data_IF_306264832032
#
_entry.id   IF_306264832032
#
_cell.length_a   1.000
_cell.length_b   1.000
_cell.length_c   1.000
_cell.angle_alpha   90.00
_cell.angle_beta   90.00
_cell.angle_gamma   90.00
#
_symmetry.space_group_name_H-M   'P 1'
#
loop_
_entity.id
_entity.type
_entity.pdbx_description
1 polymer ?
#
# COMPACT_ATOMS: atom_id res chain seq x y z
N UNK A 1 75.48 -23.33 -14.77
CA UNK A 1 75.39 -21.87 -14.38
C UNK A 1 74.04 -20.97 -14.36
N UNK A 2 73.92 -20.87 -13.21
CA UNK A 2 72.61 -20.37 -12.89
C UNK A 2 71.98 -19.34 -13.64
N UNK A 3 70.51 -18.56 -13.59
CA UNK A 3 70.28 -17.33 -13.52
C UNK A 3 68.63 -17.45 -13.89
N UNK A 4 68.00 -17.27 -12.48
CA UNK A 4 66.43 -17.01 -11.93
C UNK A 4 66.13 -15.65 -12.66
N UNK A 5 64.97 -15.31 -12.97
CA UNK A 5 64.20 -14.46 -12.67
C UNK A 5 62.81 -14.78 -13.12
N UNK A 6 62.18 -14.95 -12.10
CA UNK A 6 61.01 -14.25 -11.46
C UNK A 6 59.57 -13.65 -11.83
N UNK A 7 58.29 -14.38 -10.97
CA UNK A 7 57.12 -13.58 -10.93
C UNK A 7 57.04 -12.27 -11.18
N UNK A 8 56.22 -11.76 -11.69
CA UNK A 8 55.00 -10.67 -12.03
C UNK A 8 54.35 -10.44 -10.66
N UNK A 9 54.56 -9.71 -10.03
CA UNK A 9 54.14 -9.10 -8.57
C UNK A 9 53.24 -8.21 -9.13
N UNK A 10 52.14 -8.24 -8.54
CA UNK A 10 51.59 -7.90 -7.22
C UNK A 10 51.69 -6.37 -6.53
N UNK A 11 50.43 -6.01 -6.83
CA UNK A 11 50.14 -4.70 -5.88
C UNK A 11 50.92 -3.43 -5.64
N UNK A 12 50.87 -2.10 -6.36
CA UNK A 12 51.31 -0.85 -5.86
C UNK A 12 50.43 0.53 -6.43
N UNK A 13 49.60 0.42 -5.62
CA UNK A 13 49.67 2.43 -5.19
C UNK A 13 49.12 2.36 -3.71
N UNK A 14 49.98 2.39 -2.72
CA UNK A 14 49.40 3.36 -1.37
C UNK A 14 50.22 4.98 -1.78
N UNK A 15 50.34 5.72 -1.50
CA UNK A 15 50.84 6.92 -1.70
C UNK A 15 50.56 8.07 -0.70
N UNK A 16 51.29 7.83 0.45
CA UNK A 16 50.85 8.86 1.74
C UNK A 16 51.66 10.28 1.12
N UNK A 17 51.13 11.71 1.23
CA UNK A 17 51.94 12.40 1.75
C UNK A 17 50.75 13.65 2.04
N UNK A 18 50.43 14.44 3.41
CA UNK A 18 50.95 15.55 4.10
C UNK A 18 50.39 17.16 2.96
N UNK A 19 49.15 17.34 3.79
CA UNK A 19 48.55 18.78 3.64
C UNK A 19 49.16 19.19 5.31
N UNK A 20 50.15 20.52 5.13
CA UNK A 20 50.30 21.23 5.99
C UNK A 20 49.34 22.05 6.88
N UNK A 21 49.42 22.50 7.86
CA UNK A 21 49.04 23.34 8.98
C UNK A 21 48.41 24.61 8.18
N UNK A 22 47.42 25.37 8.20
CA UNK A 22 47.24 26.85 8.72
C UNK A 22 45.90 27.04 9.11
N UNK A 23 46.43 27.35 10.57
CA UNK A 23 45.59 28.14 11.60
C UNK A 23 45.41 29.75 11.34
N UNK A 24 44.41 30.05 10.68
CA UNK A 24 44.31 31.31 10.45
C UNK A 24 43.35 31.87 11.52
N UNK A 25 43.87 33.09 12.31
CA UNK A 25 42.96 33.23 13.56
C UNK A 25 42.27 34.82 12.33
N UNK A 26 41.05 34.64 12.67
CA UNK A 26 40.04 35.28 12.58
C UNK A 26 39.58 36.44 13.70
N UNK A 27 40.40 37.50 13.74
CA UNK A 27 39.98 38.41 15.20
C UNK A 27 39.06 39.14 14.68
N UNK A 28 38.35 38.76 15.78
CA UNK A 28 36.68 40.15 16.13
C UNK A 28 36.79 41.16 15.52
N UNK A 29 36.12 41.12 14.45
CA UNK A 29 35.42 42.23 13.98
C UNK A 29 34.14 42.71 14.63
N UNK A 30 34.57 43.51 15.79
CA UNK A 30 33.37 44.46 16.47
C UNK A 30 32.49 45.43 15.39
N UNK A 31 31.24 44.34 14.64
CA UNK A 31 30.02 45.39 14.55
C UNK A 31 29.62 46.50 14.99
N UNK A 32 30.08 47.82 15.28
CA UNK A 32 29.59 48.65 15.82
C UNK A 32 28.30 49.49 14.98
N UNK A 33 26.84 48.48 15.29
CA UNK A 33 25.74 48.60 14.88
C UNK A 33 25.46 50.21 15.66
N UNK A 34 25.31 51.21 15.37
CA UNK A 34 24.63 52.85 15.70
C UNK A 34 23.20 52.08 15.77
N UNK A 35 22.27 51.99 16.84
CA UNK A 35 21.38 52.35 17.05
C UNK A 35 20.56 53.62 16.83
N UNK A 36 19.91 53.84 16.00
CA UNK A 36 19.48 55.19 15.69
C UNK A 36 18.00 55.17 15.59
N UNK A 37 17.38 55.24 16.82
CA UNK A 37 15.99 55.09 17.34
C UNK A 37 15.26 56.18 16.51
N UNK A 38 14.25 56.01 15.76
CA UNK A 38 13.50 56.72 15.22
C UNK A 38 11.99 56.75 15.18
N UNK A 39 11.41 57.12 16.18
CA UNK A 39 9.98 57.36 16.61
C UNK A 39 9.26 58.05 15.59
N UNK A 40 8.56 57.94 14.92
CA UNK A 40 7.66 58.63 14.37
C UNK A 40 5.90 58.21 14.40
N UNK A 41 5.57 59.26 15.25
CA UNK A 41 3.67 59.54 15.67
C UNK A 41 2.96 58.85 14.58
N UNK A 42 2.19 58.13 15.30
CA UNK A 42 0.68 57.73 15.07
C UNK A 42 -0.43 58.89 14.60
N UNK A 43 -0.82 58.65 13.78
CA UNK A 43 -1.61 59.82 13.18
C UNK A 43 -3.24 59.12 12.41
N UNK A 44 -3.50 58.80 13.24
CA UNK A 44 -5.31 58.03 13.00
C UNK A 44 -5.82 59.20 12.26
N UNK A 45 -6.96 58.63 11.18
CA UNK A 45 -8.32 59.10 11.46
C UNK A 45 -9.27 57.90 11.02
N UNK A 46 -10.14 58.04 11.76
CA UNK A 46 -11.51 57.47 11.91
C UNK A 46 -12.07 57.10 10.15
N UNK A 47 -12.84 56.32 9.86
CA UNK A 47 -14.06 56.20 9.46
C UNK A 47 -14.23 54.72 9.77
N UNK A 48 -15.64 54.54 10.07
CA UNK A 48 -15.95 53.54 10.48
C UNK A 48 -17.16 52.63 8.97
N UNK A 49 -17.35 51.65 8.92
CA UNK A 49 -17.97 51.18 8.00
C UNK A 49 -18.60 51.09 7.09
N UNK A 50 -18.48 50.79 5.51
CA UNK A 50 -19.95 50.26 4.85
C UNK A 50 -20.15 48.75 4.55
N UNK A 51 -21.16 47.96 5.53
CA UNK A 51 -21.44 46.82 5.19
C UNK A 51 -22.16 46.88 4.03
N UNK A 52 -21.94 46.09 2.82
CA UNK A 52 -22.38 46.21 1.62
C UNK A 52 -22.96 44.40 1.69
N UNK A 53 -23.93 44.19 2.59
CA UNK A 53 -24.72 43.06 2.64
C UNK A 53 -25.14 42.46 1.25
N UNK A 54 -24.82 41.91 0.08
CA UNK A 54 -25.19 41.32 -0.84
C UNK A 54 -26.15 40.06 -0.09
N UNK A 55 -27.54 40.47 -0.45
CA UNK A 55 -28.06 39.46 0.29
C UNK A 55 -28.22 38.30 -0.93
N UNK A 56 -28.19 37.90 -0.29
CA UNK A 56 -27.93 36.06 -1.34
C UNK A 56 -29.37 35.44 -0.77
N UNK A 57 -30.68 35.09 -1.14
CA UNK A 57 -31.35 34.41 -0.39
C UNK A 57 -31.28 33.08 -0.79
N UNK A 58 -31.51 32.79 0.53
CA UNK A 58 -31.37 30.84 0.81
C UNK A 58 -32.60 30.38 -0.35
N UNK A 59 -31.62 29.52 -1.30
CA UNK A 59 -33.12 28.37 -1.90
C UNK A 59 -33.69 27.21 -0.60
N UNK A 60 -34.13 27.79 0.24
CA UNK A 60 -35.18 26.61 0.63
C UNK A 60 -35.77 25.93 -0.35
N UNK A 61 -35.78 24.84 -1.16
CA UNK A 61 -36.36 23.97 -1.35
C UNK A 61 -36.36 22.58 -1.09
N UNK A 62 -36.83 22.20 0.13
CA UNK A 62 -37.58 21.03 0.61
C UNK A 62 -38.62 21.04 0.67
N UNK A 63 -39.28 19.92 0.29
CA UNK A 63 -40.46 19.79 0.39
C UNK A 63 -41.73 19.85 -0.94
N UNK A 64 -42.56 19.33 -1.22
CA UNK A 64 -43.76 18.98 -2.60
C UNK A 64 -42.36 18.33 -3.81
N UNK A 65 -42.88 16.88 -3.98
CA UNK A 65 -44.48 16.08 -4.19
C UNK A 65 -43.54 15.24 -5.06
N UNK A 66 -43.84 14.36 -3.53
CA UNK A 66 -43.94 12.75 -4.00
C UNK A 66 -45.74 12.71 -4.09
N UNK A 67 -45.42 13.05 -5.43
CA UNK A 67 -47.13 12.46 -6.18
C UNK A 67 -46.49 11.31 -7.18
N UNK A 68 -47.05 9.79 -6.94
CA UNK A 68 -47.73 8.64 -7.43
C UNK A 68 -48.08 9.11 -8.95
N UNK A 69 -47.16 8.63 -9.94
CA UNK A 69 -47.55 7.92 -11.18
C UNK A 69 -47.69 6.67 -11.29
N UNK A 70 -48.31 5.98 -11.27
CA UNK A 70 -48.58 5.15 -11.67
C UNK A 70 -48.59 4.98 -13.46
N UNK A 71 -47.71 4.22 -14.14
CA UNK A 71 -47.72 3.81 -15.47
C UNK A 71 -47.09 4.46 -16.65
N UNK A 72 -45.82 4.63 -16.59
CA UNK A 72 -45.22 4.15 -18.35
C UNK A 72 -43.71 3.47 -17.96
N UNK A 73 -43.91 1.96 -18.44
CA UNK A 73 -42.43 1.31 -17.98
C UNK A 73 -41.21 1.65 -18.86
N UNK A 74 -40.91 2.21 -20.18
CA UNK A 74 -40.48 2.64 -21.00
C UNK A 74 -39.06 3.53 -21.09
N UNK A 75 -39.33 4.33 -20.14
CA UNK A 75 -38.69 5.52 -20.03
C UNK A 75 -37.56 5.81 -18.99
N UNK A 76 -37.71 4.97 -17.74
CA UNK A 76 -37.15 5.32 -16.75
C UNK A 76 -35.59 4.66 -16.93
N UNK A 77 -35.59 3.68 -18.47
CA UNK A 77 -34.39 2.91 -18.30
C UNK A 77 -33.23 4.00 -19.24
N UNK A 78 -33.57 4.86 -20.06
CA UNK A 78 -33.21 6.10 -20.65
C UNK A 78 -32.84 7.18 -19.55
N UNK A 79 -33.22 7.63 -18.74
CA UNK A 79 -32.90 8.18 -17.17
C UNK A 79 -31.89 7.59 -16.40
N UNK A 80 -31.84 6.79 -15.90
CA UNK A 80 -30.96 6.03 -15.14
C UNK A 80 -29.69 5.32 -15.81
N UNK A 81 -29.66 4.96 -17.59
CA UNK A 81 -28.52 5.14 -18.39
C UNK A 81 -27.92 6.44 -18.21
N UNK A 82 -28.80 8.00 -18.63
CA UNK A 82 -28.10 8.87 -18.90
C UNK A 82 -27.79 9.19 -17.33
N UNK A 83 -27.90 8.66 -16.13
CA UNK A 83 -27.53 9.34 -14.89
C UNK A 83 -25.91 8.68 -14.64
N UNK A 84 -25.87 6.72 -15.11
CA UNK A 84 -24.51 6.62 -14.89
C UNK A 84 -24.09 6.52 -15.89
N UNK A 85 -24.33 7.62 -17.37
CA UNK A 85 -23.19 7.65 -18.07
C UNK A 85 -22.98 8.84 -17.57
N UNK A 86 -23.66 9.95 -16.69
CA UNK A 86 -22.98 11.51 -16.58
C UNK A 86 -22.20 10.91 -15.25
N UNK A 87 -22.35 10.00 -14.13
CA UNK A 87 -21.32 9.84 -13.41
C UNK A 87 -20.32 8.95 -14.10
N UNK A 88 -20.39 8.22 -14.38
CA UNK A 88 -19.19 7.51 -15.24
C UNK A 88 -18.37 8.73 -15.76
N UNK A 89 -18.95 10.07 -16.39
CA UNK A 89 -18.18 10.92 -17.27
C UNK A 89 -17.55 11.95 -15.94
N UNK A 90 -18.36 12.02 -15.03
CA UNK A 90 -17.76 12.67 -13.59
C UNK A 90 -16.54 11.79 -13.06
N UNK A 91 -16.67 10.81 -12.80
CA UNK A 91 -15.74 9.84 -12.41
C UNK A 91 -14.86 10.28 -13.43
N UNK A 92 -14.39 10.11 -15.04
CA UNK A 92 -13.61 10.22 -15.74
C UNK A 92 -13.37 11.69 -15.89
N UNK A 93 -13.70 12.31 -15.36
CA UNK A 93 -13.22 13.72 -15.04
C UNK A 93 -12.21 14.36 -14.17
N UNK A 94 -13.06 13.48 -12.81
CA UNK A 94 -12.04 13.64 -11.24
C UNK A 94 -10.77 13.05 -11.92
N UNK A 95 -11.15 11.90 -12.20
CA UNK A 95 -10.10 10.58 -12.62
C UNK A 95 -8.76 10.74 -13.71
N UNK A 96 -9.03 11.74 -14.25
CA UNK A 96 -8.59 11.96 -15.64
C UNK A 96 -7.15 12.29 -15.55
N UNK A 97 -6.68 11.75 -16.36
CA UNK A 97 -4.91 11.52 -15.80
C UNK A 97 -4.66 12.11 -17.18
N UNK A 98 -4.94 12.87 -18.10
CA UNK A 98 -5.07 13.79 -19.45
C UNK A 98 -3.67 14.54 -19.50
N UNK A 99 -3.21 15.51 -17.97
CA UNK A 99 -2.69 16.26 -17.81
C UNK A 99 -1.08 15.29 -17.55
N UNK A 100 -1.26 13.78 -17.37
CA UNK A 100 -0.13 12.98 -17.12
C UNK A 100 0.73 12.54 -18.25
N UNK A 101 2.01 12.50 -18.26
CA UNK A 101 3.40 12.37 -19.70
C UNK A 101 2.82 11.04 -19.80
N UNK A 102 3.08 10.87 -21.11
CA UNK A 102 2.13 9.23 -21.37
C UNK A 102 3.25 8.60 -21.40
N UNK A 103 4.47 8.59 -21.10
CA UNK A 103 6.02 7.69 -21.11
C UNK A 103 5.77 7.72 -19.30
N UNK A 104 5.50 8.45 -18.51
CA UNK A 104 5.31 8.00 -16.56
C UNK A 104 3.85 7.20 -16.45
N UNK A 105 3.28 7.58 -17.43
CA UNK A 105 1.32 6.94 -17.01
C UNK A 105 1.69 5.43 -17.93
N UNK A 106 2.42 5.02 -18.98
CA UNK A 106 2.75 3.72 -19.15
C UNK A 106 3.46 2.73 -18.12
N UNK A 107 4.82 3.11 -17.83
CA UNK A 107 5.41 2.82 -17.06
C UNK A 107 4.71 2.46 -15.81
N UNK A 108 3.92 3.52 -14.82
CA UNK A 108 3.13 3.59 -13.91
C UNK A 108 2.08 1.97 -14.13
N UNK A 109 1.35 2.31 -14.57
CA UNK A 109 0.20 0.85 -15.01
C UNK A 109 0.79 -0.08 -15.54
N UNK A 110 2.07 -0.13 -15.84
CA UNK A 110 3.02 -1.45 -16.07
C UNK A 110 3.84 -2.04 -14.84
N UNK A 111 3.65 -1.02 -13.80
CA UNK A 111 4.44 -1.46 -12.38
C UNK A 111 2.75 -1.93 -11.40
N UNK A 112 1.85 -1.54 -12.33
CA UNK A 112 0.92 -2.38 -11.52
C UNK A 112 -0.17 -3.83 -12.33
N UNK A 113 0.81 -4.16 -13.03
CA UNK A 113 -0.18 -5.51 -13.23
C UNK A 113 0.39 -6.68 -12.88
N UNK A 114 1.84 -6.69 -11.86
CA UNK A 114 2.11 -7.89 -11.33
C UNK A 114 1.23 -7.75 -9.89
N UNK A 115 0.61 -6.44 -9.34
CA UNK A 115 -0.29 -6.39 -8.38
C UNK A 115 -1.64 -6.69 -8.95
N UNK A 116 -1.85 -7.39 -9.76
CA UNK A 116 -3.73 -7.10 -10.47
C UNK A 116 -3.34 -8.61 -10.64
N UNK A 117 -2.17 -8.97 -11.19
CA UNK A 117 -1.94 -10.54 -11.69
C UNK A 117 -1.97 -11.45 -10.17
N UNK A 118 -1.15 -10.96 -9.32
CA UNK A 118 -1.25 -11.71 -8.00
C UNK A 118 -2.46 -12.00 -7.56
N UNK A 119 -2.74 -10.84 -7.25
CA UNK A 119 -4.12 -10.35 -6.52
C UNK A 119 -5.36 -11.11 -7.18
N UNK A 120 -5.37 -11.61 -8.46
CA UNK A 120 -6.42 -12.21 -8.95
C UNK A 120 -6.37 -13.64 -8.91
N UNK A 121 -5.14 -13.88 -9.08
CA UNK A 121 -4.31 -15.61 -8.81
C UNK A 121 -4.67 -16.18 -7.74
N UNK A 122 -4.65 -15.41 -6.60
CA UNK A 122 -4.92 -15.33 -4.82
C UNK A 122 -6.71 -15.49 -4.87
N UNK A 123 -7.48 -14.60 -5.58
CA UNK A 123 -8.97 -14.83 -5.59
C UNK A 123 -9.42 -16.50 -5.79
N UNK A 124 -8.33 -16.61 -7.20
CA UNK A 124 -8.25 -17.65 -7.98
C UNK A 124 -8.72 -19.16 -7.39
N UNK A 125 -7.46 -19.00 -6.42
CA UNK A 125 -6.47 -20.32 -5.64
C UNK A 125 -7.38 -20.78 -4.66
N UNK A 126 -7.95 -19.61 -4.15
CA UNK A 126 -8.95 -19.01 -3.16
C UNK A 126 -10.09 -19.40 -3.18
N UNK A 127 -11.32 -19.34 -4.52
CA UNK A 127 -12.20 -19.64 -4.87
C UNK A 127 -11.88 -21.62 -5.06
N UNK A 128 -10.77 -21.89 -5.21
CA UNK A 128 -10.46 -23.41 -5.81
C UNK A 128 -10.40 -24.52 -5.09
N UNK A 129 -9.44 -23.60 -3.68
CA UNK A 129 -9.68 -24.43 -2.64
C UNK A 129 -11.10 -24.73 -1.88
N UNK A 130 -11.51 -23.34 -1.39
CA UNK A 130 -12.92 -23.80 -1.20
C UNK A 130 -13.77 -25.09 -2.22
N UNK A 131 -13.33 -24.53 -2.73
CA UNK A 131 -14.51 -25.34 -3.83
C UNK A 131 -13.80 -27.01 -3.66
N UNK A 132 -12.96 -27.55 -3.56
CA UNK A 132 -12.11 -28.55 -3.30
C UNK A 132 -12.95 -29.32 -2.00
N UNK A 133 -12.47 -28.02 -1.09
CA UNK A 133 -13.21 -28.47 0.42
C UNK A 133 -14.82 -28.98 0.20
N UNK A 134 -15.42 -27.98 -0.41
CA UNK A 134 -16.64 -28.49 -0.72
C UNK A 134 -17.39 -29.42 -1.30
N UNK A 135 -16.84 -29.82 -2.43
CA UNK A 135 -16.73 -31.15 -3.63
C UNK A 135 -15.90 -32.16 -3.70
N UNK A 136 -14.82 -31.80 -2.86
CA UNK A 136 -13.80 -32.91 -2.73
C UNK A 136 -13.25 -32.78 -4.35
N UNK A 137 -13.64 -32.01 -5.30
CA UNK A 137 -12.38 -31.91 -5.95
C UNK A 137 -12.40 -30.36 -6.34
N UNK A 138 -11.13 -30.57 -7.50
CA UNK A 138 -10.84 -29.01 -7.81
C UNK A 138 -11.25 -29.09 -9.21
N UNK A 139 -11.04 -27.35 -9.67
CA UNK A 139 -11.93 -27.55 -11.54
C UNK A 139 -10.14 -27.31 -12.05
N UNK A 140 -9.14 -27.09 -12.03
CA UNK A 140 -7.64 -27.41 -12.81
C UNK A 140 -6.98 -27.88 -11.57
N UNK A 141 -6.60 -27.27 -10.59
CA UNK A 141 -5.85 -27.92 -9.49
C UNK A 141 -6.36 -28.67 -8.52
N UNK A 142 -5.51 -29.75 -7.87
CA UNK A 142 -5.78 -30.06 -6.45
C UNK A 142 -5.59 -29.63 -5.36
N UNK A 143 -6.34 -29.36 -4.26
CA UNK A 143 -6.55 -28.30 -3.13
C UNK A 143 -4.99 -28.30 -2.56
N UNK A 144 -4.07 -29.27 -2.21
CA UNK A 144 -2.72 -29.44 -2.16
C UNK A 144 -1.68 -28.32 -2.86
N UNK A 145 -2.39 -28.66 -4.15
CA UNK A 145 -1.05 -27.87 -4.91
C UNK A 145 -1.66 -26.30 -5.53
N UNK A 146 -3.06 -26.21 -5.24
CA UNK A 146 -3.47 -24.70 -4.89
C UNK A 146 -2.79 -24.32 -3.90
N UNK A 147 -2.80 -24.68 -3.07
CA UNK A 147 -1.73 -24.06 -1.23
C UNK A 147 -0.38 -24.10 -1.60
N UNK A 148 0.21 -24.35 -2.16
CA UNK A 148 1.84 -24.83 -2.36
C UNK A 148 1.94 -23.52 -3.86
N UNK A 149 0.99 -23.48 -4.50
CA UNK A 149 1.59 -22.25 -5.66
C UNK A 149 0.68 -20.86 -4.93
N UNK A 150 0.12 -20.73 -3.59
CA UNK A 150 -0.26 -19.91 -2.94
C UNK A 150 0.85 -19.06 -2.25
N UNK A 151 1.64 -20.30 -1.47
CA UNK A 151 2.81 -19.87 -0.50
C UNK A 151 3.82 -19.30 -1.65
N UNK A 152 3.88 -20.03 -2.85
CA UNK A 152 5.02 -19.01 -3.51
C UNK A 152 4.80 -18.01 -3.85
N UNK A 153 3.68 -17.17 -4.28
CA UNK A 153 3.07 -16.11 -4.66
C UNK A 153 3.05 -15.39 -3.54
N UNK A 154 2.82 -15.14 -2.60
CA UNK A 154 2.88 -14.39 -1.57
C UNK A 154 4.35 -13.71 -1.07
N UNK A 155 5.61 -14.11 -1.02
CA UNK A 155 6.54 -13.36 -1.30
C UNK A 155 6.82 -12.97 -1.91
N UNK A 156 6.08 -13.34 -3.23
CA UNK A 156 6.55 -12.25 -4.75
C UNK A 156 5.75 -10.55 -4.49
N UNK A 157 4.36 -10.74 -4.40
CA UNK A 157 3.73 -9.51 -3.97
C UNK A 157 4.15 -9.00 -2.87
N UNK A 158 4.37 -9.29 -1.62
CA UNK A 158 5.05 -8.56 -0.46
C UNK A 158 6.48 -8.12 -0.96
N UNK A 159 7.21 -8.43 -1.60
CA UNK A 159 8.68 -8.49 -2.28
C UNK A 159 8.34 -7.35 -3.53
N UNK A 160 7.73 -7.32 -4.60
CA UNK A 160 7.60 -6.24 -5.04
C UNK A 160 7.00 -5.43 -4.69
N UNK A 161 5.85 -5.24 -3.77
CA UNK A 161 5.57 -4.33 -2.90
C UNK A 161 6.77 -2.93 -1.96
N UNK A 162 7.32 -3.76 -1.59
CA UNK A 162 9.09 -3.14 -0.84
C UNK A 162 9.90 -2.70 -1.67
N UNK A 163 10.05 -3.10 -3.12
CA UNK A 163 10.68 -2.63 -4.48
C UNK A 163 9.99 -1.04 -4.84
N UNK A 164 8.53 -1.52 -5.04
CA UNK A 164 7.69 -0.26 -5.50
C UNK A 164 7.83 0.93 -4.76
N UNK A 165 7.83 0.38 -2.91
CA UNK A 165 7.67 1.92 -1.71
C UNK A 165 8.94 2.50 -1.88
N UNK A 166 10.06 1.70 -2.14
CA UNK A 166 11.85 1.85 -1.91
C UNK A 166 11.78 3.13 -3.27
N UNK A 167 11.42 3.02 -4.63
CA UNK A 167 11.00 3.71 -5.95
C UNK A 167 10.52 4.61 -5.58
N UNK A 168 8.84 4.45 -4.76
CA UNK A 168 8.28 5.93 -4.80
C UNK A 168 9.06 6.56 -3.73
N UNK A 169 10.03 6.52 -2.45
CA UNK A 169 10.67 7.53 -1.44
C UNK A 169 11.62 8.31 -2.67
N UNK A 170 12.79 7.43 -3.50
CA UNK A 170 13.49 8.06 -4.37
C UNK A 170 13.26 9.11 -5.49
N UNK A 171 11.75 8.97 -5.52
CA UNK A 171 11.16 10.17 -6.79
C UNK A 171 11.62 11.68 -5.84
N UNK A 172 11.11 11.27 -4.46
CA UNK A 172 11.56 12.76 -3.81
C UNK A 172 13.05 13.55 -3.75
N UNK A 173 14.31 12.52 -3.86
CA UNK A 173 15.32 12.65 -4.33
C UNK A 173 15.69 13.46 -5.48
N UNK A 174 15.03 12.95 -6.54
CA UNK A 174 15.02 13.42 -7.79
C UNK A 174 14.50 14.89 -7.76
N UNK A 175 13.18 15.21 -7.28
CA UNK A 175 12.24 16.35 -7.38
C UNK A 175 13.19 17.64 -6.30
N UNK A 176 14.26 16.61 -5.42
CA UNK A 176 15.01 18.12 -4.55
C UNK A 176 15.99 18.40 -5.46
N UNK A 177 16.88 17.13 -6.37
CA UNK A 177 18.02 17.66 -6.92
C UNK A 177 17.38 18.07 -8.20
N UNK A 178 16.10 18.41 -8.74
CA UNK A 178 15.89 19.25 -9.96
C UNK A 178 15.15 20.74 -9.44
N UNK A 179 15.52 20.75 -7.75
CA UNK A 179 14.95 22.15 -7.42
C UNK A 179 13.32 22.29 -8.20
N UNK A 180 12.72 21.29 -7.90
CA UNK A 180 10.84 21.73 -8.22
C UNK A 180 10.31 22.03 -6.87
N UNK A 181 9.82 23.35 -7.49
CA UNK A 181 8.78 23.47 -6.25
C UNK A 181 10.02 24.48 -4.41
N UNK A 182 11.13 24.80 -4.82
CA UNK A 182 11.87 25.26 -4.26
C UNK A 182 12.85 24.06 -3.49
N UNK A 183 13.95 24.71 -3.00
CA UNK A 183 14.62 23.60 -1.87
C UNK A 183 14.27 23.51 -0.59
N UNK A 184 14.41 21.96 -0.34
CA UNK A 184 13.82 21.38 1.33
C UNK A 184 14.85 20.97 1.77
N UNK A 185 16.02 20.53 1.26
CA UNK A 185 16.89 19.68 2.22
C UNK A 185 16.72 18.45 2.25
N UNK A 186 16.78 18.17 3.53
CA UNK A 186 16.68 16.89 4.24
C UNK A 186 15.29 16.50 4.42
N UNK A 187 14.89 17.24 4.89
CA UNK A 187 12.95 16.96 5.43
C UNK A 187 12.78 16.40 4.02
N UNK A 188 13.18 16.82 2.48
CA UNK A 188 12.89 15.92 1.56
C UNK A 188 13.29 15.09 1.50
N UNK A 189 14.44 14.85 1.38
CA UNK A 189 15.28 13.38 1.48
C UNK A 189 14.88 12.44 2.64
N UNK A 190 14.68 13.27 3.48
CA UNK A 190 13.90 11.69 4.67
C UNK A 190 13.02 10.84 4.18
N UNK A 191 12.10 11.66 3.06
CA UNK A 191 10.83 10.89 2.37
C UNK A 191 11.34 9.38 1.74
N UNK A 192 12.47 9.59 1.32
CA UNK A 192 13.35 8.29 0.10
C UNK A 192 14.18 7.69 1.36
N UNK A 193 14.53 8.31 2.34
CA UNK A 193 15.20 6.82 3.36
C UNK A 193 13.67 6.57 4.08
N UNK A 194 12.75 6.83 4.74
CA UNK A 194 11.90 6.24 5.57
C UNK A 194 10.59 5.48 4.74
N UNK A 195 10.54 5.86 3.57
CA UNK A 195 10.13 4.58 2.21
C UNK A 195 10.49 3.49 2.68
N UNK A 196 12.03 3.27 2.14
CA UNK A 196 12.43 2.05 2.28
C UNK A 196 12.91 0.92 3.17
N UNK A 197 12.87 2.04 4.25
CA UNK A 197 13.19 1.52 5.94
C UNK A 197 11.69 1.10 6.30
N UNK A 198 10.65 1.34 5.85
CA UNK A 198 9.52 0.73 6.29
C UNK A 198 9.20 0.00 5.55
N UNK A 199 9.44 -0.10 3.74
CA UNK A 199 9.30 -1.34 3.44
C UNK A 199 9.94 -2.42 3.36
N UNK A 200 11.36 -2.70 4.34
CA UNK A 200 11.71 -3.70 4.13
C UNK A 200 11.88 -4.71 5.77
N UNK A 201 11.03 -3.98 6.76
CA UNK A 201 11.22 -4.59 7.99
C UNK A 201 9.59 -5.57 7.13
N UNK A 202 9.05 -5.67 6.54
CA UNK A 202 7.64 -5.74 5.51
C UNK A 202 7.66 -7.42 5.37
N UNK A 203 9.40 -7.54 4.85
CA UNK A 203 9.59 -8.80 4.33
C UNK A 203 9.81 -9.93 5.34
N UNK A 204 9.98 -9.49 6.52
CA UNK A 204 9.96 -10.26 7.83
C UNK A 204 8.71 -10.73 8.73
N UNK A 205 7.59 -10.27 7.93
CA UNK A 205 7.00 -10.16 8.37
C UNK A 205 5.70 -11.26 8.42
N UNK A 206 4.81 -11.92 9.32
CA UNK A 206 3.84 -12.83 8.32
C UNK A 206 3.06 -12.06 7.60
N UNK A 207 2.46 -12.91 6.59
CA UNK A 207 1.59 -12.43 5.12
C UNK A 207 0.96 -11.17 5.43
N UNK A 208 -0.07 -11.46 6.39
CA UNK A 208 -1.12 -10.46 6.63
C UNK A 208 -0.55 -9.57 7.02
N UNK A 209 0.06 -9.28 7.63
CA UNK A 209 0.65 -8.08 8.75
C UNK A 209 1.69 -7.54 7.99
N UNK A 210 2.54 -8.07 7.10
CA UNK A 210 3.07 -7.09 5.79
C UNK A 210 2.24 -6.42 4.89
N UNK A 211 0.95 -7.38 4.33
CA UNK A 211 0.21 -7.06 3.41
C UNK A 211 -0.50 -5.50 4.17
N UNK A 212 -1.13 -4.97 5.56
CA UNK A 212 -1.35 -4.40 5.85
C UNK A 212 -0.62 -3.60 6.24
N UNK A 213 0.67 -3.55 6.56
CA UNK A 213 1.74 -2.56 6.81
C UNK A 213 2.23 -1.85 5.37
N UNK A 214 2.43 -2.52 4.58
CA UNK A 214 2.68 -2.27 2.89
C UNK A 214 1.23 -1.44 2.74
N UNK A 215 0.28 -1.53 2.99
CA UNK A 215 -0.83 -0.97 2.23
C UNK A 215 -1.00 0.40 3.40
N UNK A 216 -0.61 0.58 4.41
CA UNK A 216 -0.64 1.81 5.06
C UNK A 216 0.69 2.52 4.60
N UNK A 217 1.76 1.89 4.12
CA UNK A 217 2.77 2.92 4.14
C UNK A 217 2.86 3.14 2.18
N UNK A 218 2.20 2.20 1.70
CA UNK A 218 1.52 3.48 -0.04
C UNK A 218 0.56 4.34 0.33
N UNK A 219 -0.46 3.91 1.38
CA UNK A 219 -1.48 5.27 1.83
C UNK A 219 -0.92 6.58 2.28
N UNK A 220 0.30 6.42 3.56
CA UNK A 220 0.99 7.29 3.84
C UNK A 220 1.63 8.37 2.72
N UNK A 221 2.29 7.54 2.12
CA UNK A 221 2.88 8.15 1.01
C UNK A 221 2.36 8.83 0.16
N UNK A 222 1.43 8.55 -0.35
CA UNK A 222 0.38 8.63 -1.54
C UNK A 222 0.04 10.08 -0.69
N UNK A 223 -0.42 9.99 0.37
CA UNK A 223 -0.96 11.37 1.94
C UNK A 223 0.11 12.29 1.17
N UNK A 224 1.14 11.98 1.34
CA UNK A 224 2.78 12.69 1.58
C UNK A 224 2.82 13.40 0.00
N UNK A 225 2.95 12.45 -0.94
CA UNK A 225 2.68 13.19 -2.55
C UNK A 225 1.82 14.02 -2.76
N UNK A 226 0.53 13.54 -2.53
CA UNK A 226 -1.16 14.47 -2.65
C UNK A 226 -0.61 16.10 -1.89
N UNK A 227 -0.01 15.78 -1.10
CA UNK A 227 0.40 17.99 -0.04
C UNK A 227 1.25 18.29 -0.34
N UNK A 228 2.35 17.68 -1.15
CA UNK A 228 3.46 17.71 -1.58
C UNK A 228 3.22 18.54 -3.08
N UNK A 229 1.91 17.78 -3.73
CA UNK A 229 1.26 18.26 -4.90
C UNK A 229 0.65 19.61 -5.09
N UNK A 230 -0.01 19.43 -3.82
CA UNK A 230 -1.28 20.84 -3.20
C UNK A 230 -0.40 21.85 -3.08
N UNK A 231 1.06 21.64 -2.30
CA UNK A 231 1.38 22.74 -2.16
C UNK A 231 2.32 23.59 -3.24
N UNK A 232 2.10 22.80 -4.18
CA UNK A 232 3.34 23.44 -5.32
C UNK A 232 4.88 22.76 -5.33
N UNK A 233 5.03 21.76 -4.27
CA UNK A 233 6.52 20.92 -4.16
C UNK A 233 6.48 19.74 -5.56
N UNK A 234 5.37 19.36 -5.96
CA UNK A 234 5.55 18.51 -6.68
C UNK A 234 4.50 18.61 -8.26
N UNK A 235 4.58 18.30 -9.25
CA UNK A 235 3.69 18.61 -10.26
C UNK A 235 2.23 18.19 -9.91
N UNK A 236 1.41 18.81 -10.49
CA UNK A 236 -0.02 18.85 -10.42
C UNK A 236 -0.59 17.90 -10.33
N UNK A 237 0.01 17.29 -11.80
CA UNK A 237 -0.71 15.56 -11.92
C UNK A 237 -0.22 14.51 -11.46
N UNK A 238 0.59 15.08 -10.19
CA UNK A 238 1.70 13.69 -9.91
C UNK A 238 0.49 13.49 -8.60
N UNK A 239 0.15 14.39 -7.49
CA UNK A 239 -1.30 13.64 -7.27
C UNK A 239 -2.02 12.81 -7.75
N UNK A 240 -3.16 13.31 -8.47
CA UNK A 240 -3.91 12.30 -8.90
C UNK A 240 -3.39 10.73 -9.58
N UNK A 241 -2.28 11.12 -10.50
CA UNK A 241 -1.69 10.02 -10.82
C UNK A 241 -1.56 8.84 -9.80
N UNK A 242 -0.54 9.59 -8.89
CA UNK A 242 -0.67 8.63 -7.47
C UNK A 242 -2.00 8.15 -6.91
N UNK A 243 -2.71 8.73 -6.78
CA UNK A 243 -3.78 8.35 -6.34
C UNK A 243 -4.78 7.29 -6.69
N UNK A 244 -4.33 7.38 -8.35
CA UNK A 244 -5.13 5.92 -9.66
C UNK A 244 -4.26 5.11 -9.31
N UNK A 245 -3.18 4.83 -9.41
CA UNK A 245 -1.85 4.04 -8.64
C UNK A 245 -1.82 2.87 -7.71
N UNK A 246 -2.08 4.46 -6.45
CA UNK A 246 -2.31 3.57 -4.79
C UNK A 246 -3.83 2.69 -5.08
N UNK A 247 -4.55 2.86 -5.64
CA UNK A 247 -6.11 2.65 -5.56
C UNK A 247 -6.11 1.18 -6.03
N UNK A 248 -5.34 1.23 -7.09
CA UNK A 248 -5.34 -0.04 -7.56
C UNK A 248 -4.57 -1.10 -7.11
N UNK A 249 -3.05 -0.64 -6.76
CA UNK A 249 -2.66 -1.69 -5.71
C UNK A 249 -2.90 -1.58 -4.62
N UNK A 250 -3.36 -1.00 -3.79
CA UNK A 250 -4.65 -0.92 -2.64
C UNK A 250 -5.54 -1.79 -2.78
N UNK A 251 -6.60 -2.16 -3.72
CA UNK A 251 -7.84 -2.75 -3.89
C UNK A 251 -7.22 -4.23 -4.26
N UNK A 252 -5.92 -4.43 -5.02
CA UNK A 252 -5.08 -5.75 -4.83
C UNK A 252 -4.93 -6.14 -4.02
N UNK A 253 -4.13 -5.46 -2.71
CA UNK A 253 -3.81 -5.92 -1.55
C UNK A 253 -4.85 -6.27 -0.88
N UNK A 254 -6.18 -5.41 -1.02
CA UNK A 254 -7.32 -5.84 0.02
C UNK A 254 -7.96 -7.11 -0.52
N UNK A 255 -7.87 -7.19 -2.10
CA UNK A 255 -8.66 -8.82 -2.68
C UNK A 255 -7.81 -9.50 -2.13
N UNK A 256 -6.02 -9.70 -2.36
CA UNK A 256 -5.37 -10.89 -1.85
C UNK A 256 -5.61 -10.72 -0.17
N UNK A 257 -6.08 -10.21 0.80
CA UNK A 257 -6.11 -10.37 2.10
C UNK A 257 -7.38 -10.70 1.94
N UNK A 258 -8.61 -10.93 1.50
CA UNK A 258 -9.80 -11.54 1.29
C UNK A 258 -9.82 -12.36 0.98
N UNK A 259 -9.01 -12.78 -0.11
CA UNK A 259 -8.63 -14.88 -0.52
C UNK A 259 -8.29 -15.23 0.30
N UNK A 260 -6.98 -14.61 1.16
CA UNK A 260 -6.24 -15.59 2.25
C UNK A 260 -7.31 -15.85 3.22
N UNK A 261 -8.50 -14.98 3.94
CA UNK A 261 -8.86 -14.92 5.06
C UNK A 261 -9.78 -16.08 4.64
N UNK A 262 -10.23 -15.98 3.45
CA UNK A 262 -11.43 -17.54 2.77
C UNK A 262 -10.75 -18.96 3.65
N UNK A 263 -9.58 -18.63 3.12
CA UNK A 263 -9.16 -20.09 3.09
C UNK A 263 -8.53 -20.57 4.31
N UNK A 264 -8.08 -19.46 5.29
CA UNK A 264 -7.56 -19.59 6.46
C UNK A 264 -9.14 -20.43 7.43
N UNK A 265 -9.99 -19.85 7.19
CA UNK A 265 -11.34 -20.43 7.73
C UNK A 265 -11.32 -21.71 7.16
N UNK A 266 -11.52 -22.37 6.26
CA UNK A 266 -11.53 -23.44 5.71
C UNK A 266 -10.49 -24.70 6.16
N UNK A 267 -9.40 -24.05 6.17
CA UNK A 267 -8.34 -25.50 6.78
C UNK A 267 -8.63 -25.49 8.15
N UNK A 268 -8.47 -24.34 8.81
CA UNK A 268 -9.42 -24.41 10.49
C UNK A 268 -10.15 -25.47 10.95
N UNK A 269 -11.74 -24.95 9.84
CA UNK A 269 -12.88 -25.58 9.73
C UNK A 269 -12.62 -27.61 9.13
N UNK A 270 -11.73 -27.34 8.63
CA UNK A 270 -11.42 -28.86 7.88
C UNK A 270 -10.87 -29.90 9.32
N UNK A 271 -9.58 -29.37 9.67
CA UNK A 271 -8.80 -30.24 10.99
C UNK A 271 -10.07 -30.14 12.38
N UNK A 272 -10.48 -29.07 12.31
CA UNK A 272 -11.30 -28.85 14.09
C UNK A 272 -12.43 -30.13 14.21
N UNK A 273 -12.73 -30.43 12.36
CA UNK A 273 -13.73 -31.23 12.28
C UNK A 273 -14.04 -33.08 12.16
N UNK A 274 -12.71 -32.75 11.35
CA UNK A 274 -12.14 -34.28 11.27
C UNK A 274 -11.53 -34.84 12.19
N UNK A 275 -10.82 -33.69 12.66
CA UNK A 275 -9.77 -34.24 14.17
C UNK A 275 -10.60 -34.93 15.13
N UNK A 276 -11.78 -33.75 15.58
CA UNK A 276 -12.98 -34.56 16.51
C UNK A 276 -13.42 -35.35 16.19
N UNK A 277 -13.84 -35.43 14.81
CA UNK A 277 -14.47 -37.31 14.57
C UNK A 277 -13.63 -38.32 14.72
N UNK A 278 -12.16 -38.29 14.31
CA UNK A 278 -11.35 -39.29 14.49
C UNK A 278 -10.94 -39.37 15.69
N UNK A 279 -10.96 -38.95 16.73
CA UNK A 279 -11.05 -39.20 18.28
C UNK A 279 -12.03 -39.55 18.63
N UNK A 280 -13.51 -39.13 18.58
CA UNK A 280 -14.52 -39.90 18.76
C UNK A 280 -14.50 -41.80 18.72
N UNK A 281 -14.47 -41.25 17.03
CA UNK A 281 -14.13 -43.07 16.51
C UNK A 281 -12.67 -43.56 17.64
N UNK A 282 -11.59 -43.12 17.66
CA UNK A 282 -10.77 -43.88 18.48
C UNK A 282 -11.46 -44.19 20.05
N UNK A 283 -11.92 -43.35 20.63
CA UNK A 283 -12.34 -43.04 22.19
C UNK A 283 -13.66 -44.11 21.81
N UNK A 284 -14.23 -44.21 20.90
CA UNK A 284 -15.16 -45.66 20.33
C UNK A 284 -14.59 -46.67 21.04
N UNK A 285 -13.49 -47.27 20.15
CA UNK A 285 -12.97 -48.19 19.71
C UNK A 285 -12.22 -48.70 20.59
N UNK A 286 -11.73 -47.66 21.58
CA UNK A 286 -11.09 -48.15 23.18
C UNK A 286 -12.06 -48.42 24.17
N UNK A 287 -13.37 -47.76 24.42
CA UNK A 287 -14.36 -48.25 24.99
C UNK A 287 -14.55 -49.64 24.49
N UNK A 288 -14.93 -50.25 23.29
CA UNK A 288 -15.36 -51.55 22.90
C UNK A 288 -14.41 -52.53 23.09
N UNK A 289 -13.15 -52.51 22.88
CA UNK A 289 -11.65 -53.31 23.45
C UNK A 289 -11.94 -53.28 25.00
N UNK A 290 -12.05 -52.02 25.64
CA UNK A 290 -12.17 -52.17 27.33
C UNK A 290 -13.65 -53.14 27.57
N UNK A 291 -14.71 -53.48 26.84
CA UNK A 291 -15.83 -54.04 27.52
C UNK A 291 -15.30 -55.30 26.80
N UNK A 292 -14.66 -55.30 25.90
CA UNK A 292 -14.20 -56.98 25.39
C UNK A 292 -13.36 -57.50 26.53
N UNK A 293 -12.42 -56.37 27.27
CA UNK A 293 -11.52 -57.15 27.95
C UNK A 293 -12.02 -57.69 28.90
N UNK A 294 -13.43 -56.87 29.43
CA UNK A 294 -14.11 -57.27 31.05
C UNK A 294 -14.96 -58.47 30.73
N UNK A 295 -15.43 -58.18 29.66
CA UNK A 295 -16.37 -59.77 28.97
C UNK A 295 -15.50 -60.78 29.42
N UNK A 296 -14.64 -61.06 28.45
CA UNK A 296 -13.58 -62.21 28.23
C UNK A 296 -12.89 -62.62 30.26
N UNK A 297 -12.63 -61.48 31.11
CA UNK A 297 -12.39 -61.48 32.39
C UNK A 297 -13.48 -62.01 33.09
N UNK A 298 -14.73 -61.50 32.79
CA UNK A 298 -15.96 -62.32 33.54
C UNK A 298 -16.27 -63.91 33.31
N UNK A 299 -15.80 -64.35 32.02
CA UNK A 299 -16.29 -65.35 31.35
C UNK A 299 -15.00 -66.72 31.75
N UNK A 300 -13.93 -66.24 32.22
CA UNK A 300 -12.51 -66.84 32.78
C UNK A 300 -12.91 -67.18 34.49
N UNK A 301 -13.63 -65.75 35.46
CA UNK A 301 -14.40 -66.04 36.33
C UNK A 301 -15.49 -67.06 36.52
N UNK A 302 -15.86 -67.22 35.80
CA UNK A 302 -16.99 -68.37 35.54
C UNK A 302 -17.07 -69.63 35.16
N UNK A 303 -15.94 -70.36 34.86
CA UNK A 303 -15.19 -71.66 34.73
C UNK A 303 -14.26 -71.95 35.92
#
# INVERSE_FOLDING_TARGET
>A
MYRNAAARSALRAFSSSNASVARSALGNQICKAQMTSSARNLLRPSVSPSFALAAHKPVTTALVRYSSSSAKHDEDDIDVMAGMKSEAKVIKETFSLTGVPKEALYLGMAGVVPYLATSMQTVFLSYEINRAAALGDGLIFSGQSAELMLHMLEPIQIGYGAVILSFLGAVHWGLEWAGYGGKFGYRRYAAGVIAPAVAWPTLLFPVEYALISQFLAFTFLYYNDARAAAAGRAPHWYGMYRFVLTFVVGASIVATLVGREQIQQTITSEHSIKDKINALIFLQKKEKEEAESRRRSEIEDSE
#
